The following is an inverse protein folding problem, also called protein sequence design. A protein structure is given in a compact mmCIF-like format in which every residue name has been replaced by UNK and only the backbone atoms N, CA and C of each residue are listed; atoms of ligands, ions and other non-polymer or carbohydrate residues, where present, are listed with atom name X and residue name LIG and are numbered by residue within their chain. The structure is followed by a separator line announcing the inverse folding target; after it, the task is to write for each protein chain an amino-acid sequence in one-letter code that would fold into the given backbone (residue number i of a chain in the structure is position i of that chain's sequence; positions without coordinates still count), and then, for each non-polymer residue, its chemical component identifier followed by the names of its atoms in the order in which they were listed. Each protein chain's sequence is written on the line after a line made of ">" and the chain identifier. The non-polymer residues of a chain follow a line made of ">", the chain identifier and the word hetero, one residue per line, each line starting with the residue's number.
data_IF_196761752232
#
_entry.id   IF_196761752232
#
_cell.length_a   1.000
_cell.length_b   1.000
_cell.length_c   1.000
_cell.angle_alpha   90.00
_cell.angle_beta   90.00
_cell.angle_gamma   90.00
#
_symmetry.space_group_name_H-M   'P 1'
#
loop_
_entity.id
_entity.type
_entity.pdbx_description
1 polymer ?
#
# COMPACT_ATOMS: atom_id res chain seq x y z
N UNK A 1 21.50 -16.34 29.05
CA UNK A 1 22.16 -16.15 28.07
C UNK A 1 21.39 -15.28 26.69
N UNK A 2 21.37 -14.33 27.14
CA UNK A 2 20.71 -13.29 25.94
C UNK A 2 21.16 -12.80 25.02
N UNK A 3 20.76 -13.74 23.93
CA UNK A 3 21.56 -13.10 22.24
C UNK A 3 20.91 -12.56 21.95
N UNK A 4 21.22 -10.73 22.31
CA UNK A 4 20.92 -9.96 21.28
C UNK A 4 21.63 -9.68 20.06
N UNK A 5 20.76 -9.33 18.67
CA UNK A 5 21.71 -8.88 17.44
C UNK A 5 22.55 -7.35 17.64
N UNK A 6 23.56 -7.75 16.61
CA UNK A 6 24.17 -6.09 16.91
C UNK A 6 23.25 -5.40 15.81
N UNK A 7 23.70 -4.26 16.01
CA UNK A 7 22.86 -2.96 15.52
C UNK A 7 22.99 -3.20 13.93
N UNK A 8 21.83 -2.96 13.13
CA UNK A 8 22.20 -3.25 11.86
C UNK A 8 21.34 -1.86 11.39
N UNK A 9 21.90 -0.98 10.93
CA UNK A 9 21.39 0.14 9.82
C UNK A 9 19.84 0.24 9.22
N UNK A 10 19.02 1.06 9.12
CA UNK A 10 17.82 1.00 8.61
C UNK A 10 18.11 1.45 6.90
N UNK A 11 17.84 1.19 6.13
CA UNK A 11 18.25 1.35 4.75
C UNK A 11 16.60 2.20 4.33
N UNK A 12 15.30 2.26 4.78
CA UNK A 12 14.36 2.33 4.41
C UNK A 12 13.23 2.66 5.24
N UNK A 13 12.46 3.43 5.54
CA UNK A 13 10.84 3.93 6.15
C UNK A 13 11.49 5.77 6.32
N UNK A 14 10.51 5.87 7.46
CA UNK A 14 10.78 7.21 7.98
C UNK A 14 10.63 7.12 9.75
N UNK A 15 11.72 7.99 10.56
CA UNK A 15 11.38 7.84 11.38
C UNK A 15 10.10 8.08 12.32
N UNK A 16 9.61 7.24 12.98
CA UNK A 16 8.06 7.30 14.05
C UNK A 16 8.19 8.48 14.36
N UNK A 17 7.47 9.39 14.16
CA UNK A 17 7.20 10.69 15.46
C UNK A 17 7.56 11.61 14.51
N UNK A 18 8.60 11.06 13.04
CA UNK A 18 8.93 12.12 12.49
C UNK A 18 7.67 13.29 12.07
N UNK A 19 7.36 14.33 12.15
CA UNK A 19 6.41 15.40 11.34
C UNK A 19 6.50 15.88 9.81
N UNK A 20 7.21 14.96 9.24
CA UNK A 20 7.58 14.79 7.88
C UNK A 20 6.56 13.61 7.45
N UNK A 21 6.75 12.69 8.41
CA UNK A 21 6.16 11.02 7.94
C UNK A 21 5.21 11.01 7.67
N UNK A 22 3.57 11.22 8.28
CA UNK A 22 2.48 11.58 7.37
C UNK A 22 2.49 12.43 6.03
N UNK A 23 3.04 13.11 5.70
CA UNK A 23 3.44 13.83 4.05
C UNK A 23 4.18 13.26 3.76
N UNK A 24 4.87 12.36 4.07
CA UNK A 24 6.19 11.57 3.04
C UNK A 24 4.68 9.72 2.74
N UNK A 25 4.70 10.13 3.54
CA UNK A 25 3.77 8.74 3.41
C UNK A 25 2.42 8.96 2.89
N UNK A 26 1.32 10.04 3.03
CA UNK A 26 0.65 10.42 1.54
C UNK A 26 1.02 10.82 0.12
N UNK A 27 2.63 11.33 0.06
CA UNK A 27 3.05 11.12 -0.97
C UNK A 27 3.32 10.01 -1.90
N UNK A 28 3.85 8.77 -0.90
CA UNK A 28 4.00 7.30 -1.87
C UNK A 28 2.79 6.63 -2.15
N UNK A 29 1.63 6.72 -1.46
CA UNK A 29 0.56 6.09 -1.45
C UNK A 29 -0.30 6.96 -2.11
N UNK A 30 -0.06 8.28 -2.52
CA UNK A 30 -1.39 8.92 -3.75
C UNK A 30 -1.12 8.72 -5.26
N UNK A 31 0.16 7.48 -5.25
CA UNK A 31 0.49 7.12 -6.53
C UNK A 31 -0.09 5.36 -6.94
N UNK A 32 -1.11 5.07 -5.86
CA UNK A 32 -1.82 3.76 -5.87
C UNK A 32 -3.06 3.57 -6.79
N UNK A 33 -3.67 4.61 -6.68
CA UNK A 33 -4.96 4.63 -8.26
C UNK A 33 -4.44 4.59 -8.98
N UNK A 34 -3.61 5.15 -9.32
CA UNK A 34 -3.09 4.88 -10.47
C UNK A 34 -2.29 3.25 -11.36
N UNK A 35 -2.27 3.00 -10.43
CA UNK A 35 -2.12 1.57 -10.44
C UNK A 35 -2.65 0.35 -10.67
N UNK A 36 -4.36 0.85 -10.39
CA UNK A 36 -5.39 -0.44 -10.72
C UNK A 36 -6.77 0.46 -11.24
N UNK A 37 -7.25 -0.71 -11.98
CA UNK A 37 -8.35 -0.10 -12.86
C UNK A 37 -9.64 -0.21 -11.98
N UNK A 38 -9.41 -0.97 -11.01
CA UNK A 38 -11.11 -0.80 -9.97
C UNK A 38 -10.73 0.61 -9.10
N UNK A 39 -12.07 1.11 -8.64
CA UNK A 39 -12.21 1.65 -7.55
C UNK A 39 -11.37 1.32 -6.51
N UNK A 40 -11.24 2.91 -5.90
CA UNK A 40 -10.10 2.26 -4.89
C UNK A 40 -10.22 3.98 -3.51
N UNK A 41 -9.95 3.36 -2.48
CA UNK A 41 -10.41 4.65 -1.14
C UNK A 41 -8.59 4.59 -0.47
N UNK A 42 -8.34 5.51 -0.20
CA UNK A 42 -7.00 4.92 0.37
C UNK A 42 -7.33 5.58 1.75
N UNK A 43 -7.04 5.17 2.96
CA UNK A 43 -7.03 6.14 4.54
C UNK A 43 -5.90 5.20 5.27
N UNK A 44 -4.82 6.85 5.60
CA UNK A 44 -3.89 6.20 6.17
C UNK A 44 -3.18 4.98 5.17
N UNK A 45 -2.69 3.54 5.82
CA UNK A 45 -1.85 2.69 5.13
C UNK A 45 -3.07 1.64 5.06
N UNK A 46 -4.80 1.96 4.79
CA UNK A 46 -5.42 0.85 4.49
C UNK A 46 -6.03 1.38 2.96
N UNK A 47 -6.13 0.46 2.91
CA UNK A 47 -7.24 0.87 1.06
C UNK A 47 -8.34 -0.22 1.13
N UNK A 48 -9.40 0.14 0.17
CA UNK A 48 -10.38 -0.60 -0.53
C UNK A 48 -10.24 -0.49 -1.55
N UNK A 49 -10.01 -1.74 -2.28
CA UNK A 49 -10.25 -1.97 -3.56
C UNK A 49 -11.96 -2.45 -4.10
N UNK A 50 -12.55 -1.89 -5.10
CA UNK A 50 -13.84 -2.51 -5.46
C UNK A 50 -14.15 -2.83 -7.20
N UNK A 51 -14.74 -3.36 -7.68
CA UNK A 51 -15.67 -3.24 -9.08
C UNK A 51 -17.14 -4.08 -8.89
N UNK A 52 -17.92 -3.41 -9.21
CA UNK A 52 -18.89 -4.10 -9.94
C UNK A 52 -18.93 -5.07 -10.46
N UNK A 53 -19.44 -6.58 -10.19
CA UNK A 53 -19.08 -7.19 -11.45
C UNK A 53 -20.63 -7.71 -12.32
N UNK A 54 -20.41 -7.73 -13.56
CA UNK A 54 -21.25 -8.02 -14.67
C UNK A 54 -21.08 -9.03 -15.30
N UNK A 55 -19.42 -9.66 -15.35
CA UNK A 55 -18.63 -10.95 -16.25
C UNK A 55 -17.58 -11.13 -15.90
N UNK A 56 -17.57 -12.53 -15.94
CA UNK A 56 -16.52 -12.99 -15.68
C UNK A 56 -15.09 -12.62 -15.99
N UNK A 57 -14.66 -11.64 -16.59
CA UNK A 57 -13.83 -10.59 -16.81
C UNK A 57 -13.44 -9.87 -16.09
N UNK A 58 -14.82 -8.97 -15.16
CA UNK A 58 -14.62 -8.15 -13.88
C UNK A 58 -13.65 -8.51 -13.30
N UNK A 59 -14.01 -10.08 -12.79
CA UNK A 59 -13.57 -11.17 -11.64
C UNK A 59 -12.35 -11.50 -11.79
N UNK A 60 -11.50 -11.74 -13.38
CA UNK A 60 -9.98 -11.39 -13.26
C UNK A 60 -9.35 -10.04 -13.34
N UNK A 61 -10.47 -9.36 -13.85
CA UNK A 61 -9.74 -8.06 -13.89
C UNK A 61 -9.24 -7.25 -12.15
N UNK A 62 -10.42 -8.01 -11.58
CA UNK A 62 -10.65 -7.29 -10.18
C UNK A 62 -8.81 -8.10 -9.06
N UNK A 63 -9.38 -9.22 -9.66
CA UNK A 63 -8.01 -10.09 -9.01
C UNK A 63 -6.58 -9.58 -9.79
N UNK A 64 -6.43 -9.17 -10.99
CA UNK A 64 -5.26 -8.49 -11.49
C UNK A 64 -5.08 -7.46 -10.81
N UNK A 65 -5.96 -6.42 -10.14
CA UNK A 65 -5.94 -5.01 -9.82
C UNK A 65 -5.32 -5.51 -8.22
N UNK A 66 -5.55 -6.59 -7.46
CA UNK A 66 -4.97 -6.76 -6.21
C UNK A 66 -4.00 -7.42 -6.51
N UNK A 67 -3.46 -8.14 -7.12
CA UNK A 67 -2.05 -8.42 -7.30
C UNK A 67 -1.30 -7.46 -7.84
N UNK A 68 -1.51 -6.06 -8.45
CA UNK A 68 -0.50 -5.18 -8.83
C UNK A 68 -0.43 -4.17 -7.57
N UNK A 69 -1.15 -4.73 -6.25
CA UNK A 69 -0.73 -3.86 -5.50
C UNK A 69 -0.15 -4.36 -4.24
N UNK A 70 -0.14 -6.22 -4.02
CA UNK A 70 0.28 -7.12 -3.22
C UNK A 70 1.77 -7.20 -3.16
#
# INVERSE_FOLDING_TARGET
>A
NSLTSPPSGVHSGVPQGSVLGPLLFLIYINDLPSCVSSHIHLFADDCVIFREILCDNDITTLQSDLNAIS
#
